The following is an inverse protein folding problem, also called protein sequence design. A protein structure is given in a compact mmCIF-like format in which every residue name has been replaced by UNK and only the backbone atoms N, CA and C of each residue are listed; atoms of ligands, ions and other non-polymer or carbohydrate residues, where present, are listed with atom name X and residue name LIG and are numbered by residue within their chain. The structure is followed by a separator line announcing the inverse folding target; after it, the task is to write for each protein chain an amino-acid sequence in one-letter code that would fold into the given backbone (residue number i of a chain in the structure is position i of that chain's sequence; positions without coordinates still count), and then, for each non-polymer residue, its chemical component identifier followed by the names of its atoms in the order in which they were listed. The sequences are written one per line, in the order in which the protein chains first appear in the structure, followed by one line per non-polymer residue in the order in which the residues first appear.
data_IF_887994501775
#
_entry.id   IF_887994501775
#
_cell.length_a   1.000
_cell.length_b   1.000
_cell.length_c   1.000
_cell.angle_alpha   90.00
_cell.angle_beta   90.00
_cell.angle_gamma   90.00
#
_symmetry.space_group_name_H-M   'P 1'
#
loop_
_entity.id
_entity.type
_entity.pdbx_description
1 polymer ?
#
# COMPACT_ATOMS: atom_id res chain seq x y z
N UNK A 1 -4.41 18.98 -29.47
CA UNK A 1 -4.39 18.66 -28.07
C UNK A 1 -4.94 18.58 -26.94
N UNK A 2 -5.17 16.95 -26.94
CA UNK A 2 -6.32 16.94 -26.50
C UNK A 2 -6.72 16.37 -24.63
N UNK A 3 -7.26 17.44 -24.22
CA UNK A 3 -7.66 17.25 -22.97
C UNK A 3 -7.96 15.96 -22.58
N UNK A 4 -7.50 15.02 -21.79
CA UNK A 4 -8.10 13.97 -21.46
C UNK A 4 -8.84 14.63 -20.09
N UNK A 5 -10.45 14.67 -19.79
CA UNK A 5 -11.42 14.62 -19.08
C UNK A 5 -11.18 13.38 -18.33
N UNK A 6 -10.36 13.91 -16.90
CA UNK A 6 -10.09 13.13 -16.01
C UNK A 6 -11.60 12.24 -15.34
N UNK A 7 -12.09 11.31 -14.90
CA UNK A 7 -12.97 11.62 -13.90
C UNK A 7 -12.64 12.08 -12.41
N UNK A 8 -13.92 12.02 -12.03
CA UNK A 8 -13.71 12.99 -10.85
C UNK A 8 -14.45 11.76 -9.45
N UNK A 9 -14.51 10.95 -9.95
CA UNK A 9 -15.39 9.62 -9.10
C UNK A 9 -14.96 8.49 -9.46
N UNK A 10 -14.57 8.01 -8.03
CA UNK A 10 -14.80 6.38 -7.97
C UNK A 10 -15.46 5.72 -8.57
N UNK A 11 -15.14 4.33 -9.39
CA UNK A 11 -16.71 3.27 -9.84
C UNK A 11 -16.40 2.24 -8.32
N UNK A 12 -17.48 1.31 -8.28
CA UNK A 12 -17.34 -0.02 -7.59
C UNK A 12 -17.99 -0.70 -8.46
N UNK A 13 -17.30 -1.82 -8.49
CA UNK A 13 -17.93 -2.92 -9.08
C UNK A 13 -17.73 -4.61 -7.92
N UNK A 14 -18.05 -5.53 -8.59
CA UNK A 14 -17.65 -6.45 -7.51
C UNK A 14 -17.90 -7.79 -8.07
N UNK A 15 -16.79 -8.15 -7.15
CA UNK A 15 -15.88 -9.48 -7.72
C UNK A 15 -16.62 -10.72 -7.16
N UNK A 16 -16.76 -12.21 -7.08
CA UNK A 16 -17.38 -13.46 -6.94
C UNK A 16 -16.50 -13.73 -5.46
N UNK A 17 -16.66 -14.26 -4.13
CA UNK A 17 -15.62 -14.63 -4.25
C UNK A 17 -15.69 -16.35 -4.01
N UNK A 18 -14.57 -16.57 -5.41
CA UNK A 18 -14.86 -18.34 -5.75
C UNK A 18 -14.15 -19.30 -4.90
N UNK A 19 -13.72 -18.86 -3.78
CA UNK A 19 -12.91 -19.78 -3.04
C UNK A 19 -13.83 -20.21 -1.33
N UNK A 20 -15.05 -19.37 -1.74
CA UNK A 20 -16.24 -19.53 -0.20
C UNK A 20 -17.39 -20.27 -1.14
N UNK A 21 -18.05 -21.24 -0.32
CA UNK A 21 -19.22 -22.05 -0.72
C UNK A 21 -20.47 -21.35 -1.21
N UNK A 22 -20.54 -20.25 -0.34
CA UNK A 22 -21.60 -19.20 -0.76
C UNK A 22 -21.57 -17.61 -1.62
N UNK A 23 -20.33 -17.89 -2.74
CA UNK A 23 -20.03 -16.88 -4.05
C UNK A 23 -20.15 -15.52 -3.08
N UNK A 24 -19.90 -15.36 -1.94
CA UNK A 24 -20.20 -13.75 -1.62
C UNK A 24 -19.85 -12.81 -2.31
N UNK A 25 -20.23 -11.80 -2.95
CA UNK A 25 -18.96 -10.58 -3.73
C UNK A 25 -18.72 -9.81 -3.08
N UNK A 26 -17.30 -9.06 -3.86
CA UNK A 26 -16.61 -8.65 -2.56
C UNK A 26 -16.41 -7.32 -3.66
N UNK A 27 -17.12 -5.59 -3.10
CA UNK A 27 -16.60 -4.47 -4.03
C UNK A 27 -15.40 -4.22 -4.18
N UNK A 28 -15.44 -3.76 -5.16
CA UNK A 28 -14.12 -3.86 -5.55
C UNK A 28 -14.14 -1.86 -6.23
N UNK A 29 -13.23 -0.92 -5.64
CA UNK A 29 -13.18 0.67 -6.07
C UNK A 29 -12.27 0.50 -6.21
N UNK A 30 -12.21 1.51 -7.96
CA UNK A 30 -11.71 1.09 -8.96
C UNK A 30 -11.75 3.15 -9.15
N UNK A 31 -10.34 3.47 -9.28
CA UNK A 31 -9.82 4.90 -9.73
C UNK A 31 -9.39 4.75 -11.15
N UNK A 32 -9.67 4.15 -12.34
CA UNK A 32 -9.39 3.92 -13.41
C UNK A 32 -10.01 4.98 -14.39
N UNK A 33 -9.09 5.86 -14.56
CA UNK A 33 -10.08 6.89 -15.22
C UNK A 33 -9.97 8.45 -14.66
N UNK A 34 -9.15 8.29 -13.28
CA UNK A 34 -9.32 9.67 -12.84
C UNK A 34 -8.33 9.79 -12.32
N UNK A 35 -7.96 11.54 -12.09
CA UNK A 35 -6.76 12.15 -11.62
C UNK A 35 -6.07 11.37 -10.05
N UNK A 36 -6.89 11.19 -9.26
CA UNK A 36 -6.54 10.43 -7.70
C UNK A 36 -5.51 9.16 -8.59
N UNK A 37 -5.98 8.56 -9.61
CA UNK A 37 -5.13 7.54 -10.04
C UNK A 37 -4.21 7.85 -10.73
N UNK A 38 -3.56 9.24 -10.86
CA UNK A 38 -2.41 9.74 -11.67
C UNK A 38 -1.72 10.00 -10.39
N UNK A 39 -2.13 10.61 -9.61
CA UNK A 39 -1.79 11.24 -7.92
C UNK A 39 -0.79 10.16 -7.68
N UNK A 40 -1.95 8.87 -7.26
CA UNK A 40 -1.40 7.80 -6.40
C UNK A 40 0.34 6.81 -7.35
N UNK A 41 -0.09 7.66 -8.67
CA UNK A 41 1.40 6.93 -9.22
C UNK A 41 2.51 7.12 -8.92
N UNK A 42 2.09 8.93 -9.46
CA UNK A 42 2.94 9.92 -8.91
C UNK A 42 3.62 9.90 -7.56
N UNK A 43 2.80 9.75 -6.27
CA UNK A 43 2.81 9.57 -4.86
C UNK A 43 3.65 7.90 -4.68
N UNK A 44 3.56 7.03 -5.34
CA UNK A 44 3.98 5.61 -5.38
C UNK A 44 5.24 5.42 -5.97
N UNK A 45 5.90 6.40 -7.11
CA UNK A 45 7.19 6.71 -7.66
C UNK A 45 8.28 7.31 -6.50
N UNK A 46 7.50 8.22 -6.06
CA UNK A 46 8.41 8.75 -4.81
C UNK A 46 8.62 8.30 -3.68
N UNK A 47 7.75 7.82 -2.89
CA UNK A 47 7.37 6.21 -2.56
C UNK A 47 8.43 5.42 -2.16
N UNK A 48 8.47 5.13 -3.40
CA UNK A 48 9.10 3.56 -3.96
C UNK A 48 10.90 3.66 -3.65
N UNK A 49 11.41 5.58 -3.33
CA UNK A 49 12.67 5.78 -3.46
C UNK A 49 13.00 5.38 -1.99
N UNK A 50 11.54 5.66 -1.14
CA UNK A 50 12.13 5.41 0.81
C UNK A 50 12.84 3.95 0.64
N UNK A 51 13.46 3.60 1.43
CA UNK A 51 13.53 2.32 1.94
C UNK A 51 12.87 2.44 3.22
N UNK A 52 11.57 1.26 3.08
CA UNK A 52 11.08 0.83 4.58
C UNK A 52 11.50 -0.51 4.29
N UNK A 53 12.06 -1.15 5.34
CA UNK A 53 12.58 -2.55 5.41
C UNK A 53 11.83 -3.39 6.78
N UNK A 54 10.48 -3.97 6.31
CA UNK A 54 9.58 -4.51 6.54
C UNK A 54 10.10 -6.06 6.84
N UNK A 55 10.48 -6.51 8.08
CA UNK A 55 11.24 -7.79 8.01
C UNK A 55 10.17 -8.72 8.00
N UNK A 56 8.87 -8.20 8.18
CA UNK A 56 7.88 -9.74 7.75
C UNK A 56 6.64 -9.15 6.52
N UNK A 57 7.58 -8.89 5.63
CA UNK A 57 7.05 -8.64 4.44
C UNK A 57 6.88 -9.33 3.42
N UNK A 58 5.85 -10.41 3.83
CA UNK A 58 5.80 -11.60 2.93
C UNK A 58 5.47 -11.41 1.47
N UNK A 59 5.74 -11.62 0.20
CA UNK A 59 6.21 -11.33 -1.08
C UNK A 59 4.83 -11.48 -1.71
N UNK A 60 4.58 -13.45 -1.54
CA UNK A 60 3.83 -14.21 -1.60
C UNK A 60 3.59 -15.69 -0.81
N UNK A 61 2.08 -15.86 -1.61
CA UNK A 61 2.67 -17.52 0.09
C UNK A 61 2.98 -17.99 -0.35
N UNK A 62 4.18 -18.37 -1.18
CA UNK A 62 5.07 -19.54 -1.57
C UNK A 62 6.27 -19.22 -0.64
N UNK A 63 6.51 -17.80 -0.44
CA UNK A 63 7.93 -17.83 0.96
C UNK A 63 7.47 -18.36 1.95
N UNK A 64 5.78 -18.02 2.57
CA UNK A 64 5.40 -18.39 3.40
C UNK A 64 5.35 -19.83 3.98
N UNK A 65 5.26 -20.74 3.05
CA UNK A 65 4.97 -22.01 2.50
C UNK A 65 6.44 -22.87 2.84
N UNK A 66 7.04 -21.99 1.92
CA UNK A 66 8.93 -22.31 2.50
C UNK A 66 9.20 -22.10 3.76
N UNK A 67 8.95 -21.05 4.38
CA UNK A 67 9.51 -20.67 5.79
C UNK A 67 8.66 -21.80 6.45
N UNK A 68 7.64 -21.99 6.54
CA UNK A 68 6.60 -23.14 7.48
C UNK A 68 7.28 -24.52 7.17
N UNK A 69 7.75 -24.91 6.28
CA UNK A 69 8.02 -26.19 5.69
C UNK A 69 9.64 -26.24 5.96
N UNK A 70 10.30 -25.71 5.97
CA UNK A 70 12.06 -25.65 5.99
C UNK A 70 12.06 -25.40 7.67
N UNK A 71 11.23 -24.94 8.44
CA UNK A 71 11.28 -25.34 10.22
C UNK A 71 10.95 -26.96 10.83
N UNK A 72 11.88 -27.11 11.44
CA UNK A 72 11.40 -28.47 11.82
C UNK A 72 9.77 -28.16 12.94
N UNK A 73 9.13 -29.05 12.11
CA UNK A 73 7.63 -28.77 12.57
C UNK A 73 7.62 -28.97 14.21
N UNK A 74 7.89 -29.77 14.93
CA UNK A 74 7.45 -30.69 15.98
C UNK A 74 7.23 -29.85 17.10
N UNK A 75 6.90 -28.59 17.03
CA UNK A 75 7.04 -27.45 18.08
C UNK A 75 6.82 -25.89 18.18
N UNK A 76 5.95 -25.36 16.78
CA UNK A 76 5.63 -24.25 16.44
C UNK A 76 4.11 -24.02 17.28
N UNK A 77 4.43 -23.37 18.23
CA UNK A 77 3.22 -22.31 18.82
C UNK A 77 2.73 -21.41 18.04
N UNK A 78 1.66 -21.11 17.40
CA UNK A 78 1.32 -20.66 16.38
C UNK A 78 -0.23 -20.20 16.82
N UNK A 79 0.11 -18.53 16.43
CA UNK A 79 -1.17 -17.94 16.64
C UNK A 79 -1.41 -16.94 15.21
N UNK A 80 -2.53 -16.87 14.81
CA UNK A 80 -3.18 -16.03 13.74
C UNK A 80 -3.67 -14.83 13.92
N UNK A 81 -3.23 -13.57 13.19
CA UNK A 81 -3.64 -12.30 13.68
C UNK A 81 -4.35 -11.44 12.38
N UNK A 82 -5.47 -10.96 12.49
CA UNK A 82 -6.39 -10.73 11.48
C UNK A 82 -6.74 -9.15 11.85
N UNK A 83 -6.56 -8.37 11.20
CA UNK A 83 -6.77 -6.63 11.30
C UNK A 83 -8.15 -6.34 10.84
N UNK A 84 -9.26 -6.33 11.28
CA UNK A 84 -9.95 -5.74 10.49
C UNK A 84 -10.17 -4.34 10.27
N UNK A 85 -10.67 -4.25 8.89
CA UNK A 85 -11.05 -2.85 8.68
C UNK A 85 -9.90 -2.21 8.19
N UNK A 86 -8.61 -2.87 7.82
CA UNK A 86 -7.26 -2.09 7.54
C UNK A 86 -7.35 -0.27 7.08
N UNK A 87 -8.16 -0.44 6.25
CA UNK A 87 -7.76 1.25 5.41
C UNK A 87 -9.16 1.92 6.19
N UNK A 88 -9.92 1.71 6.78
CA UNK A 88 -10.19 2.66 8.13
C UNK A 88 -10.20 2.95 8.70
N UNK A 89 -9.14 1.81 9.60
CA UNK A 89 -8.52 2.10 11.14
C UNK A 89 -6.64 2.30 10.79
N UNK A 90 -6.58 3.11 9.83
CA UNK A 90 -5.30 3.64 9.76
C UNK A 90 -4.97 4.70 10.50
N UNK A 91 -3.70 4.65 11.49
CA UNK A 91 -3.20 6.03 12.32
C UNK A 91 -2.73 7.07 11.24
N UNK A 92 -3.67 7.98 10.36
CA UNK A 92 -2.83 8.71 9.50
C UNK A 92 -1.59 9.62 10.17
N UNK A 93 -1.95 10.00 11.29
CA UNK A 93 -0.43 10.80 11.73
C UNK A 93 0.57 9.88 11.85
N UNK A 94 0.43 8.82 12.57
CA UNK A 94 1.89 7.51 12.69
C UNK A 94 2.20 6.87 11.32
N UNK A 95 1.41 7.03 10.75
CA UNK A 95 1.70 6.80 9.21
C UNK A 95 2.57 7.82 8.40
N UNK A 96 1.71 9.19 8.34
CA UNK A 96 2.59 10.67 7.81
C UNK A 96 4.01 10.42 8.53
N UNK A 97 3.90 10.40 9.58
CA UNK A 97 5.44 10.65 10.49
C UNK A 97 6.21 9.09 10.25
N UNK A 98 5.96 8.03 9.57
CA UNK A 98 6.91 6.66 9.83
C UNK A 98 7.03 7.70 7.77
N UNK A 99 6.74 8.34 7.04
CA UNK A 99 6.98 8.67 6.10
C UNK A 99 7.92 9.51 6.05
N UNK A 100 7.89 10.72 6.94
CA UNK A 100 8.68 11.51 7.42
C UNK A 100 10.19 11.58 8.14
N UNK A 101 10.06 10.68 8.78
CA UNK A 101 11.59 9.57 9.31
C UNK A 101 11.95 9.00 7.93
N UNK A 102 11.92 8.31 7.12
CA UNK A 102 12.00 7.80 6.01
C UNK A 102 12.88 8.76 5.00
N UNK A 103 11.69 9.38 4.73
CA UNK A 103 12.18 11.14 4.05
C UNK A 103 13.94 11.53 4.57
N UNK A 104 13.69 11.68 6.12
CA UNK A 104 14.64 12.17 6.89
C UNK A 104 16.11 11.12 6.60
N UNK A 105 15.54 9.47 6.79
CA UNK A 105 16.64 8.75 6.59
C UNK A 105 17.30 8.38 4.83
N UNK A 106 16.63 9.10 3.85
CA UNK A 106 17.13 9.23 2.40
C UNK A 106 17.39 9.99 2.23
N UNK A 107 17.36 11.33 3.49
CA UNK A 107 18.06 12.32 3.11
C UNK A 107 17.03 13.59 2.37
N UNK A 108 16.68 14.69 3.10
CA UNK A 108 15.51 15.39 2.81
C UNK A 108 15.92 16.38 1.11
N UNK A 109 16.87 16.93 1.40
CA UNK A 109 17.36 17.50 0.00
C UNK A 109 17.61 16.44 -1.54
N UNK A 110 17.43 14.93 -0.90
CA UNK A 110 17.76 14.45 -2.02
C UNK A 110 16.41 13.77 -2.72
N UNK A 111 15.58 13.95 -1.70
CA UNK A 111 14.07 13.26 -1.73
C UNK A 111 13.34 14.80 -2.51
N UNK A 112 13.57 15.96 -2.09
CA UNK A 112 13.33 16.53 -2.82
C UNK A 112 13.44 17.13 -3.81
N UNK A 113 14.64 17.30 -4.53
CA UNK A 113 15.47 17.35 -6.01
C UNK A 113 14.65 16.07 -6.27
N UNK A 114 14.67 15.29 -5.52
CA UNK A 114 13.88 13.71 -6.72
C UNK A 114 12.32 14.08 -6.84
N UNK A 115 11.35 14.75 -6.17
CA UNK A 115 9.78 15.08 -5.98
C UNK A 115 9.82 16.11 -6.70
N UNK A 116 10.70 17.30 -6.39
CA UNK A 116 10.67 18.51 -7.46
C UNK A 116 9.46 19.48 -6.46
N UNK A 117 9.59 19.32 -5.01
CA UNK A 117 8.88 19.92 -4.01
C UNK A 117 9.93 19.61 -2.83
N UNK A 118 8.97 20.52 -1.81
CA UNK A 118 9.44 20.44 -0.58
C UNK A 118 8.87 19.65 0.35
N UNK A 119 9.54 18.74 1.26
CA UNK A 119 9.39 17.49 1.61
C UNK A 119 7.97 17.61 2.62
N UNK A 120 7.32 19.17 3.03
CA UNK A 120 6.22 19.31 3.87
C UNK A 120 5.03 19.12 3.04
N UNK A 121 5.42 20.06 2.19
CA UNK A 121 3.88 20.28 0.62
C UNK A 121 4.08 18.70 0.28
N UNK A 122 4.81 17.76 -0.05
CA UNK A 122 4.68 16.42 -0.38
C UNK A 122 3.71 15.57 1.01
N UNK A 123 4.35 15.47 1.80
CA UNK A 123 2.74 15.31 3.45
C UNK A 123 1.72 15.86 3.46
N UNK A 124 1.67 16.89 2.60
CA UNK A 124 0.30 16.97 2.67
C UNK A 124 -0.89 17.21 1.25
N UNK A 125 -0.24 16.09 0.10
CA UNK A 125 -0.90 15.54 -0.78
C UNK A 125 -1.97 14.13 -0.61
#
# INVERSE_FOLDING_TARGET
MTFLMLKNTFYVFFFAKTHKPDKHFRPIVSGRGTWQRQLSKFLQSKLSLLKCEDPYLVKNSNEMLEFVLSGNSDNLLDFSVDRKDVYYSLPHDILLKSVEDCIDMFGCVAFENSVGMAADIFLEL
#
